data_IF_279994154518
#
_entry.id   IF_279994154518
#
_cell.length_a   1.000
_cell.length_b   1.000
_cell.length_c   1.000
_cell.angle_alpha   90.00
_cell.angle_beta   90.00
_cell.angle_gamma   90.00
#
_symmetry.space_group_name_H-M   'P 1'
#
loop_
_entity.id
_entity.type
_entity.pdbx_description
1 polymer ?
#
# COMPACT_ATOMS: atom_id res chain seq x y z
N UNK A 1 -19.55 8.63 31.72
CA UNK A 1 -20.47 7.10 31.26
C UNK A 1 -21.06 7.86 30.28
N UNK A 2 -20.69 7.10 29.28
CA UNK A 2 -21.36 7.25 27.96
C UNK A 2 -22.56 6.54 28.49
N UNK A 3 -23.64 7.18 27.85
CA UNK A 3 -24.99 6.31 28.23
C UNK A 3 -24.95 4.97 27.13
N UNK A 4 -25.01 3.60 27.69
CA UNK A 4 -25.23 2.57 27.01
C UNK A 4 -26.21 2.29 26.25
N UNK A 5 -27.36 3.08 26.05
CA UNK A 5 -28.39 3.38 25.31
C UNK A 5 -27.72 3.91 23.91
N UNK A 6 -27.00 5.28 23.96
CA UNK A 6 -26.50 5.66 22.67
C UNK A 6 -25.25 5.45 21.49
N UNK A 7 -24.60 4.24 22.65
CA UNK A 7 -23.86 3.01 22.22
C UNK A 7 -24.57 2.42 21.32
N UNK A 8 -26.01 1.74 21.72
CA UNK A 8 -26.44 0.80 21.17
C UNK A 8 -27.30 1.15 20.25
N UNK A 9 -27.53 2.09 20.21
CA UNK A 9 -28.30 2.95 18.99
C UNK A 9 -27.10 3.26 17.65
N UNK A 10 -25.79 4.18 18.43
CA UNK A 10 -24.74 4.11 17.14
C UNK A 10 -24.44 2.77 16.84
N UNK A 11 -24.50 1.52 17.45
CA UNK A 11 -23.74 0.52 16.82
C UNK A 11 -25.09 -0.29 15.63
N UNK A 12 -26.30 0.29 16.36
CA UNK A 12 -27.62 -0.19 15.03
C UNK A 12 -27.66 0.78 14.26
N UNK A 13 -27.02 2.00 14.34
CA UNK A 13 -26.94 2.91 12.92
C UNK A 13 -25.99 2.61 12.20
N UNK A 14 -24.62 2.60 12.43
CA UNK A 14 -23.92 1.73 11.66
C UNK A 14 -24.19 0.16 10.78
N UNK A 15 -24.90 -0.40 11.86
CA UNK A 15 -25.16 -1.76 11.43
C UNK A 15 -26.61 -1.65 10.14
N UNK A 16 -27.09 -0.97 10.41
CA UNK A 16 -28.25 0.07 9.00
C UNK A 16 -27.48 0.18 8.00
N UNK A 17 -27.24 1.72 8.80
CA UNK A 17 -26.40 1.86 7.21
C UNK A 17 -24.77 0.72 6.66
N UNK A 18 -24.69 -0.14 6.90
CA UNK A 18 -23.52 -1.08 6.50
C UNK A 18 -24.18 -2.18 5.43
N UNK A 19 -25.65 -2.56 6.23
CA UNK A 19 -26.38 -3.82 5.21
C UNK A 19 -27.02 -3.22 4.38
N UNK A 20 -27.35 -1.50 4.02
CA UNK A 20 -27.72 -0.70 3.02
C UNK A 20 -26.95 -0.55 1.89
N UNK A 21 -25.81 -0.82 2.23
CA UNK A 21 -24.21 0.06 1.13
C UNK A 21 -23.88 -1.98 0.77
N UNK A 22 -24.22 -2.73 1.46
CA UNK A 22 -23.47 -4.23 1.07
C UNK A 22 -24.65 -5.22 0.28
N UNK A 23 -26.19 -4.89 0.12
CA UNK A 23 -26.41 -5.77 -1.14
C UNK A 23 -26.09 -5.66 -2.16
N UNK A 24 -24.70 -5.42 -2.17
CA UNK A 24 -24.24 -5.25 -3.70
C UNK A 24 -23.08 -6.03 -3.06
N UNK A 25 -22.57 -7.39 -4.04
CA UNK A 25 -21.50 -8.17 -4.56
C UNK A 25 -20.36 -7.64 -4.50
N UNK A 26 -19.58 -6.82 -3.78
CA UNK A 26 -18.38 -6.20 -3.68
C UNK A 26 -17.23 -7.29 -2.94
N UNK A 27 -16.50 -7.26 -3.96
CA UNK A 27 -15.24 -7.96 -4.28
C UNK A 27 -14.34 -6.92 -2.82
N UNK A 28 -13.24 -7.31 -2.19
CA UNK A 28 -12.35 -6.50 -1.56
C UNK A 28 -11.67 -6.02 -2.43
N UNK A 29 -11.07 -4.95 -2.38
CA UNK A 29 -10.60 -4.39 -3.55
C UNK A 29 -9.71 -3.21 -3.15
N UNK A 30 -8.07 -2.96 -3.34
CA UNK A 30 -7.12 -2.48 -2.84
C UNK A 30 -6.78 -1.88 -3.76
N UNK A 31 -6.08 -0.03 -3.97
CA UNK A 31 -5.92 0.69 -4.99
C UNK A 31 -4.01 0.72 -4.23
N UNK A 32 -3.31 1.36 -4.40
CA UNK A 32 -1.98 1.01 -4.11
C UNK A 32 -1.13 2.53 -5.60
N UNK A 33 -0.82 3.45 -5.15
CA UNK A 33 -0.24 4.27 -6.04
C UNK A 33 1.04 4.41 -5.57
N UNK A 34 1.84 4.02 -6.58
CA UNK A 34 3.39 3.90 -6.46
C UNK A 34 3.98 5.42 -7.02
N UNK A 35 4.61 6.30 -6.36
CA UNK A 35 4.87 7.44 -6.24
C UNK A 35 6.53 7.30 -6.16
N UNK A 36 7.60 7.63 -7.16
CA UNK A 36 8.90 8.18 -7.05
C UNK A 36 9.27 8.60 -8.40
N UNK A 37 10.46 9.22 -8.42
CA UNK A 37 11.16 9.67 -9.23
C UNK A 37 11.57 8.92 -10.77
N UNK A 38 11.96 9.13 -11.74
CA UNK A 38 12.12 8.53 -13.01
C UNK A 38 13.57 7.69 -12.59
N UNK A 39 13.47 6.55 -12.82
CA UNK A 39 14.81 5.46 -12.55
C UNK A 39 14.65 4.94 -10.92
N UNK A 40 13.65 5.23 -10.13
CA UNK A 40 13.30 4.48 -8.89
C UNK A 40 13.32 3.63 -8.83
N UNK A 41 13.08 2.78 -10.01
CA UNK A 41 12.99 1.10 -10.22
C UNK A 41 11.57 0.56 -10.12
N UNK A 42 10.87 1.23 -9.90
CA UNK A 42 8.83 1.50 -9.99
C UNK A 42 8.33 0.25 -11.04
N UNK A 43 8.55 0.56 -11.80
CA UNK A 43 8.53 -0.72 -13.09
C UNK A 43 8.65 -1.31 -13.21
N UNK A 44 10.21 -1.79 -12.74
CA UNK A 44 11.12 -3.51 -12.18
C UNK A 44 10.21 -4.02 -10.96
N UNK A 45 10.23 -3.11 -10.18
CA UNK A 45 9.90 -3.20 -8.84
C UNK A 45 8.63 -3.83 -9.34
N UNK A 46 7.53 -3.57 -10.34
CA UNK A 46 6.08 -4.30 -9.99
C UNK A 46 6.06 -5.38 -10.93
N UNK A 47 7.21 -5.49 -12.32
CA UNK A 47 7.76 -7.02 -12.98
C UNK A 47 8.27 -7.89 -11.68
N UNK A 48 8.74 -7.75 -10.90
CA UNK A 48 9.66 -8.45 -10.07
C UNK A 48 8.37 -8.96 -8.90
N UNK A 49 7.39 -7.64 -8.42
CA UNK A 49 6.60 -8.10 -7.40
C UNK A 49 5.56 -9.50 -8.01
N UNK A 50 5.13 -9.14 -9.26
CA UNK A 50 4.09 -10.25 -10.31
C UNK A 50 4.82 -11.77 -10.31
N UNK A 51 5.81 -11.36 -10.96
CA UNK A 51 7.05 -12.63 -11.52
C UNK A 51 7.40 -13.56 -10.93
N UNK A 52 7.88 -13.12 -8.98
CA UNK A 52 8.71 -13.88 -8.14
C UNK A 52 7.34 -14.37 -7.86
N UNK A 53 6.09 -13.80 -7.29
CA UNK A 53 4.86 -14.44 -6.98
C UNK A 53 4.23 -15.95 -7.99
N UNK A 54 4.55 -15.37 -9.50
CA UNK A 54 4.40 -17.05 -9.79
C UNK A 54 5.17 -18.47 -9.63
N UNK A 55 6.49 -18.05 -8.86
CA UNK A 55 7.17 -19.11 -8.27
C UNK A 55 5.58 -20.30 -7.66
N UNK A 56 6.47 -21.93 -8.00
CA UNK A 56 5.13 -22.63 -7.73
C UNK A 56 6.15 -22.69 -5.67
N UNK A 57 7.15 -22.35 -5.37
CA UNK A 57 7.71 -22.25 -3.94
C UNK A 57 7.23 -21.14 -3.13
N UNK A 58 6.91 -19.50 -3.95
CA UNK A 58 6.11 -18.97 -3.54
C UNK A 58 4.22 -19.35 -2.84
N UNK A 59 3.80 -19.71 -4.15
CA UNK A 59 2.37 -19.82 -4.11
C UNK A 59 2.10 -20.81 -2.49
N UNK A 60 3.30 -21.83 -2.34
CA UNK A 60 3.24 -23.17 -1.37
C UNK A 60 3.35 -21.73 -0.09
N UNK A 61 4.31 -21.54 0.01
CA UNK A 61 4.70 -20.73 0.85
C UNK A 61 3.85 -19.62 1.43
N UNK A 62 3.63 -18.82 0.47
CA UNK A 62 2.52 -17.47 1.09
C UNK A 62 0.86 -18.41 1.34
N UNK A 63 0.70 -19.25 0.73
CA UNK A 63 -0.56 -19.71 0.89
C UNK A 63 -1.83 -19.28 -0.43
N UNK A 64 -1.46 -18.51 -1.44
CA UNK A 64 -1.93 -17.88 -1.93
C UNK A 64 -1.09 -17.70 -3.17
N UNK A 65 -2.35 -17.46 -4.41
CA UNK A 65 -1.66 -16.88 -5.73
C UNK A 65 -1.95 -15.62 -6.22
N UNK A 66 -0.73 -14.90 -6.78
CA UNK A 66 -1.38 -13.56 -7.73
C UNK A 66 -1.72 -14.09 -9.00
N UNK A 67 -2.90 -13.39 -9.49
CA UNK A 67 -3.40 -14.10 -11.19
C UNK A 67 -3.34 -12.40 -11.43
N UNK A 68 -2.54 -11.98 -12.72
CA UNK A 68 -3.01 -10.79 -13.67
C UNK A 68 -4.65 -10.75 -13.62
N UNK A 69 -5.30 -10.07 -13.91
CA UNK A 69 -6.63 -10.01 -14.47
C UNK A 69 -6.75 -9.63 -15.86
N UNK A 70 -5.66 -8.92 -16.04
CA UNK A 70 -5.23 -8.90 -17.84
C UNK A 70 -4.34 -10.09 -18.49
N UNK A 71 -4.52 -10.67 -18.84
CA UNK A 71 -3.65 -11.45 -19.38
C UNK A 71 -2.61 -11.33 -20.20
N UNK A 72 -2.60 -10.30 -21.43
CA UNK A 72 -1.39 -9.32 -21.84
C UNK A 72 -0.46 -8.69 -21.20
N UNK A 73 -1.13 -8.09 -19.72
CA UNK A 73 -0.50 -7.20 -18.92
C UNK A 73 0.72 -8.39 -18.19
N UNK A 74 -0.14 -9.52 -17.80
CA UNK A 74 0.55 -10.29 -17.04
C UNK A 74 2.01 -10.89 -17.74
N UNK A 75 1.43 -11.32 -19.06
CA UNK A 75 2.22 -11.77 -19.93
C UNK A 75 4.16 -10.42 -20.14
N UNK A 76 3.65 -9.55 -20.40
CA UNK A 76 5.01 -8.24 -20.57
C UNK A 76 5.05 -8.14 -18.74
N UNK A 77 4.67 -7.95 -17.98
CA UNK A 77 5.57 -8.32 -16.84
C UNK A 77 6.14 -9.27 -16.54
N UNK A 78 6.02 -10.36 -16.81
CA UNK A 78 6.33 -11.81 -16.96
C UNK A 78 7.43 -11.58 -17.49
N UNK A 79 7.94 -11.30 -18.52
CA UNK A 79 8.86 -11.07 -20.01
C UNK A 79 9.97 -10.02 -19.36
N UNK A 80 9.55 -9.30 -18.54
CA UNK A 80 10.48 -7.84 -17.67
C UNK A 80 10.93 -8.77 -16.31
N UNK A 81 10.29 -9.86 -15.87
CA UNK A 81 10.69 -10.32 -14.76
C UNK A 81 11.45 -11.35 -15.37
N UNK A 82 11.31 -12.19 -16.42
CA UNK A 82 12.51 -13.64 -16.88
C UNK A 82 14.08 -12.16 -17.52
N UNK A 83 13.79 -11.58 -17.76
CA UNK A 83 15.03 -10.60 -18.09
C UNK A 83 15.75 -10.15 -17.06
N UNK A 84 15.41 -9.84 -15.89
CA UNK A 84 16.11 -9.51 -14.60
C UNK A 84 16.36 -10.96 -14.07
N UNK A 85 15.91 -11.94 -14.52
CA UNK A 85 15.99 -13.48 -14.04
C UNK A 85 17.44 -14.04 -14.72
N UNK A 86 17.70 -13.78 -15.74
CA UNK A 86 18.90 -13.67 -17.26
C UNK A 86 20.14 -12.37 -16.86
N UNK A 87 19.75 -11.44 -16.05
CA UNK A 87 20.72 -10.97 -15.37
C UNK A 87 20.66 -9.78 -16.24
N UNK A 88 19.63 -9.33 -17.32
CA UNK A 88 19.34 -7.90 -17.98
C UNK A 88 18.18 -6.95 -16.93
N UNK A 89 19.04 -5.78 -16.92
CA UNK A 89 18.35 -4.53 -16.88
C UNK A 89 17.15 -4.75 -17.70
N UNK A 90 15.80 -4.64 -17.32
CA UNK A 90 14.79 -4.22 -18.20
C UNK A 90 14.90 -3.07 -18.82
N UNK A 91 14.93 -3.10 -20.04
CA UNK A 91 14.82 -1.34 -20.64
C UNK A 91 13.17 -0.49 -20.10
N UNK A 92 14.27 0.79 -19.88
CA UNK A 92 12.96 1.79 -19.58
C UNK A 92 11.89 1.51 -20.34
N UNK A 93 10.74 0.88 -19.95
CA UNK A 93 9.32 0.45 -19.86
C UNK A 93 8.68 1.89 -19.90
N UNK A 94 8.56 2.48 -20.73
CA UNK A 94 7.24 3.37 -21.31
C UNK A 94 6.06 2.33 -21.23
N UNK A 95 5.72 1.81 -20.14
CA UNK A 95 4.14 1.61 -20.14
C UNK A 95 3.48 2.40 -20.80
N UNK A 96 2.05 2.28 -21.56
CA UNK A 96 1.28 2.96 -22.03
C UNK A 96 -0.54 3.12 -21.04
N UNK A 97 -0.23 1.54 -20.29
CA UNK A 97 -1.04 1.05 -19.13
C UNK A 97 -0.65 1.75 -17.65
N UNK A 98 -1.42 2.41 -16.79
CA UNK A 98 -1.24 3.27 -15.77
C UNK A 98 -1.44 2.34 -14.29
N UNK A 99 -2.44 1.14 -15.17
CA UNK A 99 -3.14 0.47 -13.55
C UNK A 99 -3.13 -0.76 -14.08
N UNK A 100 -2.96 -1.74 -13.00
CA UNK A 100 -2.31 -2.81 -13.27
C UNK A 100 -3.41 -3.98 -12.53
N UNK A 101 -4.32 -4.85 -12.48
CA UNK A 101 -5.51 -5.31 -11.52
C UNK A 101 -4.57 -6.89 -11.14
N UNK A 102 -4.57 -7.18 -10.17
CA UNK A 102 -4.07 -8.79 -9.96
C UNK A 102 -5.28 -8.93 -8.57
N UNK A 103 -5.67 -10.08 -9.05
CA UNK A 103 -6.44 -11.34 -8.34
C UNK A 103 -6.08 -12.08 -7.52
N UNK A 104 -6.80 -12.15 -6.19
CA UNK A 104 -5.29 -13.02 -5.12
C UNK A 104 -6.55 -14.06 -4.65
N UNK A 105 -6.25 -15.34 -4.71
CA UNK A 105 -6.70 -16.35 -4.80
C UNK A 105 -6.03 -17.20 -3.77
N UNK A 106 -6.80 -17.80 -2.57
CA UNK A 106 -6.58 -18.61 -1.78
C UNK A 106 -6.45 -19.86 -2.24
N UNK A 107 -4.78 -20.69 -1.85
CA UNK A 107 -4.76 -22.11 -2.40
C UNK A 107 -5.80 -22.92 -2.07
N UNK A 108 -6.90 -23.00 -1.24
CA UNK A 108 -7.42 -23.99 -0.61
C UNK A 108 -8.71 -23.65 -1.15
N UNK A 109 -9.15 -22.41 -1.55
CA UNK A 109 -10.46 -21.83 -2.30
C UNK A 109 -10.49 -22.01 -3.34
N UNK A 110 -11.42 -22.23 -4.64
CA UNK A 110 -11.87 -21.75 -6.02
C UNK A 110 -11.88 -20.28 -6.18
N UNK A 111 -12.43 -19.64 -5.34
CA UNK A 111 -12.65 -18.48 -5.70
C UNK A 111 -11.58 -17.07 -5.30
N UNK A 112 -11.90 -16.01 -6.23
CA UNK A 112 -10.92 -14.61 -6.28
C UNK A 112 -11.24 -14.14 -4.77
N UNK A 113 -10.26 -13.94 -3.89
CA UNK A 113 -10.59 -13.51 -2.52
C UNK A 113 -10.56 -11.99 -2.28
N UNK A 114 -9.74 -11.29 -3.17
CA UNK A 114 -9.79 -9.80 -3.01
C UNK A 114 -9.15 -9.29 -4.70
N UNK A 115 -9.30 -8.47 -4.65
CA UNK A 115 -7.99 -7.36 -6.00
C UNK A 115 -7.29 -6.44 -5.47
N UNK A 116 -5.89 -6.60 -5.95
CA UNK A 116 -5.37 -5.20 -5.77
C UNK A 116 -5.16 -4.64 -7.65
N UNK A 117 -5.15 -3.45 -7.36
CA UNK A 117 -4.89 -2.36 -8.22
C UNK A 117 -3.73 -1.64 -8.00
N UNK A 118 -2.44 -1.82 -8.98
CA UNK A 118 -1.16 -1.24 -8.62
C UNK A 118 -1.28 -0.12 -9.95
N UNK A 119 -1.51 1.18 -9.18
CA UNK A 119 -0.97 2.31 -10.54
C UNK A 119 0.21 2.71 -10.39
N UNK A 120 1.17 2.47 -11.48
CA UNK A 120 2.51 2.83 -11.83
C UNK A 120 1.76 4.19 -12.58
N UNK A 121 2.87 4.95 -12.00
CA UNK A 121 2.69 6.55 -12.86
C UNK A 121 4.57 6.68 -13.50
N UNK A 122 4.94 7.15 -14.64
CA UNK A 122 5.91 7.56 -15.59
C UNK A 122 6.50 8.70 -14.77
N UNK A 123 7.59 8.45 -14.12
CA UNK A 123 8.34 9.39 -12.87
C UNK A 123 9.26 10.73 -13.64
N UNK A 124 8.89 10.65 -15.44
CA UNK A 124 9.31 11.44 -16.17
C UNK A 124 8.23 12.66 -16.02
N UNK A 125 7.00 12.30 -15.86
CA UNK A 125 6.05 13.20 -15.71
C UNK A 125 5.87 14.24 -14.34
N UNK A 126 7.00 14.22 -13.17
CA UNK A 126 6.81 14.79 -12.45
C UNK A 126 7.97 15.86 -12.91
N UNK A 127 8.78 15.78 -13.76
CA UNK A 127 10.03 16.92 -14.15
C UNK A 127 9.15 17.77 -15.54
N UNK A 128 8.25 17.12 -16.17
CA UNK A 128 8.13 17.51 -17.14
C UNK A 128 6.94 18.28 -17.65
N UNK A 129 6.89 19.91 -18.23
CA UNK A 129 5.68 20.07 -18.16
C UNK A 129 5.38 19.39 -19.86
N UNK A 130 4.12 19.21 -19.70
CA UNK A 130 3.60 18.84 -20.92
C UNK A 130 2.38 19.60 -20.90
N UNK A 131 1.99 19.30 -22.41
CA UNK A 131 0.48 20.59 -23.30
C UNK A 131 -0.23 19.73 -23.90
N UNK A 132 -1.60 19.65 -24.26
CA UNK A 132 -2.44 19.35 -25.24
C UNK A 132 -2.64 17.74 -24.75
N UNK A 133 -3.11 16.81 -25.32
CA UNK A 133 -3.77 15.66 -24.87
C UNK A 133 -2.79 15.10 -24.15
N UNK A 134 -1.01 15.09 -23.95
CA UNK A 134 -0.06 14.26 -23.48
C UNK A 134 -0.23 14.81 -21.79
N UNK A 135 -0.15 16.22 -21.65
CA UNK A 135 -0.96 16.88 -20.48
C UNK A 135 -2.54 16.42 -19.66
N UNK A 136 -3.26 16.37 -20.47
CA UNK A 136 -4.50 15.53 -19.94
C UNK A 136 -4.74 14.11 -19.36
N UNK A 137 -3.73 13.63 -20.50
CA UNK A 137 -3.21 11.68 -19.72
C UNK A 137 -2.46 12.13 -18.84
N UNK A 138 -1.65 13.00 -18.31
CA UNK A 138 -0.87 13.14 -17.06
C UNK A 138 -1.83 13.49 -15.92
N UNK A 139 -2.36 14.43 -16.23
CA UNK A 139 -3.85 15.15 -15.39
C UNK A 139 -4.51 13.58 -14.72
N UNK A 140 -4.96 13.53 -15.79
CA UNK A 140 -6.17 11.85 -15.50
C UNK A 140 -5.34 10.71 -14.68
N UNK A 141 -4.43 10.57 -15.63
CA UNK A 141 -3.36 9.71 -14.33
C UNK A 141 -2.78 9.89 -13.02
N UNK A 142 -2.78 11.25 -12.85
CA UNK A 142 -2.39 11.38 -11.44
C UNK A 142 -3.38 11.84 -10.57
N UNK A 143 -4.14 12.01 -11.29
CA UNK A 143 -6.05 12.19 -10.45
C UNK A 143 -6.48 10.77 -10.00
N UNK A 144 -5.82 9.24 -10.45
CA UNK A 144 -6.29 7.97 -10.50
C UNK A 144 -5.40 7.68 -9.37
N UNK A 145 -4.38 8.20 -9.54
CA UNK A 145 -3.37 7.64 -8.30
C UNK A 145 -3.59 8.14 -6.98
N UNK A 146 -3.95 9.29 -7.07
CA UNK A 146 -4.85 10.17 -6.02
C UNK A 146 -6.10 9.89 -5.14
N UNK A 147 -6.36 9.24 -6.20
CA UNK A 147 -8.22 8.36 -5.73
C UNK A 147 -7.22 6.82 -4.95
N UNK A 148 -6.27 6.42 -5.13
CA UNK A 148 -6.22 5.34 -4.19
C UNK A 148 -5.97 4.79 -2.64
N UNK A 149 -6.46 4.17 -2.00
CA UNK A 149 -6.06 3.70 -1.08
C UNK A 149 -5.13 4.14 -0.35
N UNK A 150 -3.93 3.44 -1.57
CA UNK A 150 -2.46 3.60 -0.12
C UNK A 150 -1.29 4.30 -1.43
N UNK A 151 -0.42 4.61 -0.76
CA UNK A 151 0.39 5.62 -1.25
C UNK A 151 1.73 5.13 -1.18
N UNK A 152 2.37 4.28 -2.17
CA UNK A 152 4.11 3.62 -1.40
C UNK A 152 4.56 5.19 -2.45
N UNK A 153 5.33 5.70 -1.77
CA UNK A 153 6.65 6.80 -2.03
C UNK A 153 7.84 6.03 -1.91
N UNK A 154 8.71 6.14 -3.14
CA UNK A 154 9.91 5.65 -3.24
C UNK A 154 10.80 6.57 -3.30
N UNK A 155 12.13 6.31 -2.51
CA UNK A 155 13.33 6.67 -2.53
C UNK A 155 14.20 6.41 -2.86
N UNK A 156 14.58 6.26 -4.14
CA UNK A 156 15.82 5.81 -4.91
C UNK A 156 17.12 5.83 -4.03
N UNK A 157 17.38 4.18 -3.67
CA UNK A 157 18.57 4.24 -2.89
C UNK A 157 20.10 4.22 -3.55
N UNK A 158 19.88 4.12 -4.80
CA UNK A 158 21.38 4.75 -5.87
C UNK A 158 21.39 6.27 -5.79
N UNK A 159 20.45 7.24 -5.88
CA UNK A 159 20.82 8.89 -5.76
C UNK A 159 20.67 8.78 -4.41
N UNK A 160 20.11 8.42 -3.07
CA UNK A 160 20.77 8.44 -1.72
C UNK A 160 21.94 8.41 -1.62
N UNK A 161 22.53 6.92 -1.62
CA UNK A 161 23.86 6.72 -2.00
C UNK A 161 24.93 7.83 -2.38
N UNK A 162 24.40 8.20 -4.09
CA UNK A 162 25.13 9.58 -4.81
C UNK A 162 25.50 10.74 -3.57
N UNK A 163 24.43 11.11 -3.48
CA UNK A 163 24.15 12.49 -3.04
C UNK A 163 22.98 13.00 -1.51
N UNK A 164 23.93 11.88 -0.54
CA UNK A 164 23.13 11.61 0.81
C UNK A 164 22.31 13.12 1.75
N UNK A 165 22.98 14.24 1.35
CA UNK A 165 22.49 15.53 2.22
C UNK A 165 21.41 15.84 1.48
N UNK A 166 21.40 15.64 0.32
CA UNK A 166 20.41 16.98 -0.63
C UNK A 166 19.39 16.21 -1.37
N UNK A 167 19.48 14.84 -1.53
CA UNK A 167 18.56 14.01 -2.41
C UNK A 167 16.82 14.11 -1.54
N UNK A 168 17.20 13.79 -0.10
CA UNK A 168 15.98 13.70 0.36
C UNK A 168 14.75 14.66 0.72
N UNK A 169 15.80 15.78 0.56
CA UNK A 169 14.78 17.42 0.74
C UNK A 169 14.46 17.62 -0.59
N UNK A 170 14.96 17.61 -1.55
CA UNK A 170 14.61 17.73 -3.23
C UNK A 170 13.54 17.01 -3.15
N UNK A 171 13.77 15.56 -2.83
CA UNK A 171 12.82 14.60 -3.65
C UNK A 171 11.40 15.10 -2.87
N UNK A 172 11.34 15.24 -1.53
CA UNK A 172 9.95 15.65 -1.16
C UNK A 172 9.22 17.25 -1.22
N UNK A 173 10.41 18.21 -1.51
CA UNK A 173 9.81 19.29 -2.56
C UNK A 173 9.83 19.23 -3.89
N UNK A 174 10.17 18.69 -3.78
CA UNK A 174 9.67 18.13 -6.01
C UNK A 174 8.31 17.86 -5.91
N UNK A 175 7.95 16.83 -5.13
CA UNK A 175 6.70 16.26 -4.66
C UNK A 175 5.36 17.11 -4.27
N UNK A 176 6.21 17.71 -3.53
CA UNK A 176 5.40 19.27 -2.94
C UNK A 176 4.86 19.54 -3.89
N UNK A 177 5.89 20.55 -4.90
CA UNK A 177 5.66 21.44 -6.19
C UNK A 177 4.98 20.91 -7.08
N UNK A 178 4.58 19.62 -7.39
CA UNK A 178 4.11 19.20 -8.09
C UNK A 178 2.41 19.15 -7.96
N UNK A 179 2.54 18.85 -6.34
CA UNK A 179 0.94 18.41 -6.11
C UNK A 179 0.58 19.88 -5.84
N UNK A 180 1.38 20.90 -5.48
CA UNK A 180 0.62 22.58 -5.38
C UNK A 180 0.74 22.72 -7.32
N UNK A 181 1.03 22.24 -8.15
CA UNK A 181 0.94 23.04 -9.51
C UNK A 181 -0.36 21.94 -9.88
N UNK A 182 -0.61 21.06 -9.31
CA UNK A 182 -2.03 20.15 -10.10
C UNK A 182 -3.20 20.73 -8.78
N UNK A 183 -2.86 21.46 -8.14
CA UNK A 183 -4.05 21.55 -6.89
C UNK A 183 -5.13 22.47 -8.29
N UNK A 184 -5.21 23.27 -8.88
CA UNK A 184 -5.93 23.89 -9.74
C UNK A 184 -6.84 22.83 -10.60
N UNK A 185 -5.76 21.54 -10.92
CA UNK A 185 -6.65 21.09 -11.64
C UNK A 185 -7.50 19.40 -10.86
N UNK A 186 -7.15 19.51 -9.83
CA UNK A 186 -7.51 18.60 -9.04
C UNK A 186 -9.10 18.78 -7.96
N UNK A 187 -8.98 20.03 -7.43
CA UNK A 187 -9.70 20.66 -6.73
C UNK A 187 -10.40 21.47 -7.23
N UNK A 188 -11.70 21.18 -8.33
CA UNK A 188 -12.93 21.68 -8.87
C UNK A 188 -13.50 22.69 -7.90
N UNK A 189 -13.91 24.07 -8.47
CA UNK A 189 -14.46 24.95 -7.48
C UNK A 189 -13.75 24.51 -6.16
N UNK A 190 -12.41 25.21 -5.73
CA UNK A 190 -11.91 24.99 -4.25
C UNK A 190 -12.44 24.10 -3.47
N UNK A 191 -13.25 22.84 -4.01
CA UNK A 191 -13.75 21.93 -3.04
C UNK A 191 -12.56 20.85 -2.90
N UNK A 192 -12.79 20.73 -1.53
CA UNK A 192 -11.51 19.53 -0.75
C UNK A 192 -12.06 17.94 -1.83
N UNK A 193 -10.53 17.44 -1.57
CA UNK A 193 -10.83 16.05 -1.89
C UNK A 193 -11.65 15.41 -0.97
N UNK A 194 -12.62 14.33 -1.59
CA UNK A 194 -12.58 13.37 -1.12
C UNK A 194 -12.04 12.46 -0.58
N UNK A 195 -11.81 12.09 -2.07
CA UNK A 195 -10.61 10.69 -2.19
C UNK A 195 -9.51 11.29 -2.37
N UNK A 196 -8.53 10.23 -1.23
CA UNK A 196 -7.36 10.72 -1.25
C UNK A 196 -6.73 9.59 -0.67
N UNK A 197 -5.45 9.05 -0.98
CA UNK A 197 -4.38 8.35 -0.03
C UNK A 197 -4.48 8.21 1.08
N UNK A 198 -5.11 8.06 2.37
CA UNK A 198 -5.15 8.05 3.78
C UNK A 198 -3.45 7.39 4.42
N UNK A 199 -3.28 6.27 3.74
CA UNK A 199 -2.06 5.83 4.21
C UNK A 199 -0.56 5.98 3.18
N UNK A 200 0.03 6.20 3.80
CA UNK A 200 1.45 6.63 3.27
C UNK A 200 2.38 5.97 4.09
N UNK A 201 3.30 4.98 2.81
CA UNK A 201 4.76 4.22 3.39
C UNK A 201 5.39 4.40 2.32
N UNK A 202 6.96 4.98 3.29
CA UNK A 202 7.75 5.62 2.57
C UNK A 202 8.46 4.37 2.19
N UNK A 203 8.97 3.87 1.01
CA UNK A 203 9.86 2.98 0.46
C UNK A 203 11.01 3.28 0.04
N UNK A 204 12.11 3.01 0.25
CA UNK A 204 13.98 2.48 -0.02
C UNK A 204 13.71 1.52 -0.82
N UNK A 205 13.62 2.29 -2.75
CA UNK A 205 14.32 0.87 -3.52
C UNK A 205 15.77 0.79 -3.53
N UNK A 206 15.97 0.29 -4.52
CA UNK A 206 17.36 -0.49 -3.99
C UNK A 206 18.09 -0.85 -2.87
N UNK A 207 17.36 -1.48 -1.65
CA UNK A 207 18.19 -1.73 -0.23
C UNK A 207 18.65 -2.67 -0.58
N UNK A 208 19.41 -3.28 -1.38
CA UNK A 208 20.14 -3.94 -1.61
C UNK A 208 21.99 -3.61 -1.40
N UNK A 209 21.63 -2.04 -2.10
CA UNK A 209 22.42 -1.41 -1.67
C UNK A 209 23.39 -1.07 -0.19
N UNK A 210 22.56 -1.00 0.47
CA UNK A 210 22.15 -0.52 2.01
C UNK A 210 22.89 -1.94 2.98
N UNK A 211 23.73 -2.95 2.54
CA UNK A 211 23.95 -4.07 3.25
C UNK A 211 24.12 -3.91 4.61
N UNK A 212 23.02 -4.74 5.95
CA UNK A 212 23.41 -4.44 6.74
C UNK A 212 22.51 -3.34 7.66
N UNK A 213 21.80 -2.55 7.02
CA UNK A 213 20.60 -1.30 7.34
C UNK A 213 19.29 -1.74 7.29
N UNK A 214 18.67 -1.61 8.90
CA UNK A 214 17.21 -1.90 8.72
C UNK A 214 16.25 -0.95 8.36
N UNK A 215 15.30 -0.87 8.75
CA UNK A 215 14.44 0.46 7.87
C UNK A 215 14.00 1.25 9.08
N UNK A 216 14.56 0.85 10.51
CA UNK A 216 14.90 1.83 11.63
C UNK A 216 16.06 2.98 11.08
N UNK A 217 17.14 2.20 10.66
CA UNK A 217 17.97 3.11 9.79
C UNK A 217 17.97 3.93 8.94
N UNK A 218 16.35 3.79 8.05
CA UNK A 218 15.59 4.68 6.71
C UNK A 218 15.23 5.54 7.22
N UNK A 219 14.17 5.28 8.58
CA UNK A 219 13.14 6.15 9.19
C UNK A 219 14.18 7.19 9.68
N UNK A 220 15.53 7.09 10.32
CA UNK A 220 16.08 8.19 11.11
C UNK A 220 16.94 8.87 10.29
N UNK A 221 17.10 8.18 9.02
CA UNK A 221 17.95 9.28 7.92
C UNK A 221 17.01 10.16 7.22
N UNK A 222 15.29 9.71 6.68
CA UNK A 222 14.72 10.68 6.45
C UNK A 222 14.17 11.57 7.41
N UNK A 223 13.55 11.27 8.76
CA UNK A 223 13.38 11.89 9.47
C UNK A 223 14.83 13.25 9.70
N UNK A 224 16.02 12.87 9.85
CA UNK A 224 17.34 13.65 10.02
C UNK A 224 17.45 14.91 9.04
N UNK A 225 17.01 14.10 7.81
CA UNK A 225 17.83 14.64 6.47
C UNK A 225 16.05 15.54 6.00
N UNK A 226 15.01 15.35 6.01
CA UNK A 226 13.75 15.55 5.57
C UNK A 226 12.62 15.99 6.33
N UNK A 227 12.54 16.10 7.73
CA UNK A 227 11.73 16.27 8.22
C UNK A 227 10.80 17.55 7.97
N UNK A 228 11.22 18.62 7.80
CA UNK A 228 10.91 19.71 7.54
C UNK A 228 9.97 19.75 6.42
N UNK A 229 10.77 18.98 4.94
CA UNK A 229 9.79 19.01 3.93
C UNK A 229 8.95 18.12 3.95
N UNK A 230 8.95 17.04 4.88
CA UNK A 230 7.52 16.09 4.83
C UNK A 230 6.76 16.76 5.72
N UNK A 231 6.60 17.53 6.70
CA UNK A 231 5.90 18.34 7.31
C UNK A 231 5.54 19.34 6.47
N UNK A 232 5.83 19.97 5.71
CA UNK A 232 5.22 21.15 4.59
C UNK A 232 4.97 20.32 3.62
N UNK A 233 4.86 18.96 3.06
CA UNK A 233 3.98 18.54 1.99
C UNK A 233 3.22 17.88 2.50
N UNK A 234 3.28 17.32 4.13
CA UNK A 234 1.33 17.04 4.68
C UNK A 234 0.64 18.72 4.81
N UNK A 235 1.54 19.57 5.39
CA UNK A 235 0.80 21.03 5.31
C UNK A 235 0.05 20.90 3.72
N UNK A 236 0.53 20.86 3.07
CA UNK A 236 -0.14 21.28 1.17
C UNK A 236 -1.03 20.16 0.82
N UNK A 237 -0.67 18.68 1.35
CA UNK A 237 -2.13 17.71 1.76
C UNK A 237 -2.89 18.39 2.46
N UNK A 238 -2.99 18.40 3.30
CA UNK A 238 -3.60 18.85 4.11
C UNK A 238 -4.85 20.12 4.01
N UNK A 239 -4.48 20.90 2.91
CA UNK A 239 -4.75 22.06 3.01
C UNK A 239 -5.69 21.32 1.53
N UNK A 240 -5.74 20.43 0.96
CA UNK A 240 -6.34 19.57 -0.55
C UNK A 240 -7.07 19.14 -0.32
N UNK A 241 -7.37 18.44 1.14
CA UNK A 241 -7.88 17.24 1.43
C UNK A 241 -8.89 17.73 2.49
N UNK A 242 -10.35 16.58 2.68
CA UNK A 242 -11.13 16.47 3.61
C UNK A 242 -10.86 15.67 4.57
N UNK A 243 -10.85 15.97 5.95
CA UNK A 243 -10.75 15.21 7.03
C UNK A 243 -8.89 14.60 7.22
N UNK A 244 -8.22 16.26 6.73
CA UNK A 244 -6.43 15.80 6.87
C UNK A 244 -5.82 15.22 8.27
N UNK A 245 -6.67 14.81 8.96
CA UNK A 245 -6.23 14.59 10.40
C UNK A 245 -6.19 12.98 10.20
N UNK A 246 -6.27 12.25 9.15
CA UNK A 246 -6.38 11.23 9.15
C UNK A 246 -5.49 10.78 7.43
N UNK A 247 -3.99 11.29 7.60
CA UNK A 247 -3.58 11.09 6.70
C UNK A 247 -1.84 10.70 7.79
N UNK A 248 -1.55 9.74 7.11
CA UNK A 248 -0.90 8.92 7.81
C UNK A 248 1.11 9.14 7.19
N UNK A 249 1.28 10.01 6.84
CA UNK A 249 2.21 10.62 5.53
C UNK A 249 3.64 10.61 6.98
N UNK A 250 4.56 10.08 6.38
CA UNK A 250 5.84 9.79 7.33
C UNK A 250 5.46 9.20 8.40
N UNK A 251 5.03 8.36 9.03
CA UNK A 251 4.67 7.73 9.74
C UNK A 251 5.25 5.62 9.80
N UNK A 252 5.17 5.37 8.15
CA UNK A 252 5.31 3.80 8.03
C UNK A 252 6.46 3.69 6.87
N UNK A 253 7.61 2.69 7.09
CA UNK A 253 8.60 2.65 5.97
C UNK A 253 8.63 1.03 5.69
N UNK A 254 9.28 1.29 4.01
CA UNK A 254 9.65 -0.07 4.03
C UNK A 254 11.24 -0.16 3.62
N UNK A 255 11.73 -1.30 3.78
CA UNK A 255 12.96 -1.41 2.31
C UNK A 255 13.01 -2.67 1.23
N UNK A 256 12.91 -2.09 0.36
CA UNK A 256 12.19 -2.85 -0.83
C UNK A 256 13.41 -3.02 -2.06
N UNK A 257 13.78 -4.23 -2.47
CA UNK A 257 14.90 -4.34 -3.87
C UNK A 257 14.06 -5.60 -4.95
N UNK A 258 14.41 -5.36 -5.85
CA UNK A 258 13.75 -6.20 -7.10
C UNK A 258 14.78 -7.17 -7.07
N UNK A 259 16.16 -7.34 -6.85
CA UNK A 259 17.30 -7.90 -6.79
C UNK A 259 17.84 -7.99 -5.90
N UNK A 260 19.24 -8.59 -6.22
CA UNK A 260 20.81 -7.74 -5.60
C UNK A 260 21.42 -7.72 -7.02
N UNK A 261 22.39 -6.27 -6.62
CA UNK A 261 22.70 -5.89 -8.01
C UNK A 261 24.37 -5.53 -7.36
N UNK A 262 24.60 -5.30 -8.36
CA UNK A 262 26.61 -5.19 -8.73
C UNK A 262 26.54 -3.14 -8.63
N UNK A 263 26.99 -2.97 -7.29
CA UNK A 263 26.99 -1.59 -7.04
C UNK A 263 28.27 -0.79 -7.69
N UNK A 264 29.34 -1.80 -8.78
CA UNK A 264 29.85 -0.93 -9.63
C UNK A 264 29.55 -1.29 -10.82
N UNK A 265 28.80 -2.52 -11.71
CA UNK A 265 28.40 -2.29 -12.86
C UNK A 265 26.57 -2.03 -13.03
N UNK A 266 26.34 -2.10 -11.83
CA UNK A 266 24.56 -1.71 -12.53
C UNK A 266 23.97 -2.81 -12.59
N UNK A 267 25.00 -4.12 -13.14
CA UNK A 267 24.04 -5.52 -13.27
C UNK A 267 23.73 -6.15 -12.20
N UNK A 268 22.55 -6.99 -12.63
CA UNK A 268 21.79 -8.28 -11.76
C UNK A 268 22.95 -9.26 -11.14
N UNK A 269 23.28 -8.99 -9.76
CA UNK A 269 24.15 -10.04 -9.26
C UNK A 269 22.87 -11.18 -8.81
N UNK A 270 22.17 -11.33 -8.69
CA UNK A 270 21.20 -12.27 -7.55
C UNK A 270 19.61 -11.82 -8.12
N UNK A 271 19.37 -12.38 -9.08
CA UNK A 271 17.80 -11.67 -9.03
C UNK A 271 16.69 -12.72 -8.10
N UNK A 272 17.20 -13.54 -7.43
CA UNK A 272 16.42 -14.14 -6.50
C UNK A 272 16.29 -13.29 -5.37
N UNK A 273 17.35 -12.59 -4.87
CA UNK A 273 17.61 -12.02 -3.83
C UNK A 273 16.69 -10.33 -3.94
N UNK A 274 15.13 -10.70 -3.28
CA UNK A 274 14.49 -9.87 -3.14
C UNK A 274 14.47 -9.40 -1.79
N UNK A 275 14.38 -7.81 -1.36
CA UNK A 275 13.92 -7.40 -0.32
C UNK A 275 12.18 -6.90 -0.18
N UNK A 276 11.73 -7.16 0.97
CA UNK A 276 10.38 -6.50 0.94
C UNK A 276 9.15 -7.05 -0.01
N UNK A 277 9.35 -7.37 -0.81
CA UNK A 277 8.81 -7.59 -2.50
C UNK A 277 7.33 -8.20 -1.82
N UNK A 278 7.56 -9.43 -0.93
CA UNK A 278 6.48 -9.97 -0.74
C UNK A 278 5.26 -9.66 0.75
N UNK A 279 5.97 -8.31 1.46
CA UNK A 279 5.50 -7.87 2.45
C UNK A 279 4.17 -6.84 1.60
N UNK A 280 4.58 -6.51 0.26
CA UNK A 280 3.67 -5.51 -0.52
C UNK A 280 1.98 -5.78 -0.50
N UNK A 281 1.68 -7.00 -1.08
CA UNK A 281 0.02 -6.98 -0.84
C UNK A 281 -0.42 -7.35 0.99
N UNK A 282 0.50 -8.08 1.47
CA UNK A 282 -0.11 -7.52 2.97
C UNK A 282 -0.45 -6.41 3.34
N UNK A 283 0.91 -5.52 3.34
CA UNK A 283 0.67 -4.05 3.99
C UNK A 283 -0.51 -3.71 2.99
N UNK A 284 -0.42 -3.44 2.03
CA UNK A 284 -1.95 -3.03 1.33
C UNK A 284 -3.57 -3.46 1.57
N UNK A 285 -3.34 -4.65 2.03
CA UNK A 285 -4.46 -4.55 2.68
C UNK A 285 -4.91 -4.60 4.26
N UNK A 286 -3.72 -4.98 5.00
CA UNK A 286 -3.54 -4.88 6.74
C UNK A 286 -3.28 -3.35 7.03
N UNK A 287 -2.90 -2.50 6.55
CA UNK A 287 -2.35 -0.97 7.42
C UNK A 287 -3.53 -0.12 7.19
N UNK A 288 -4.52 -0.12 6.27
CA UNK A 288 -5.51 0.73 5.90
C UNK A 288 -6.35 0.49 7.02
N UNK A 289 -6.62 -1.03 7.84
CA UNK A 289 -7.12 -1.46 8.62
C UNK A 289 -6.29 -1.02 9.69
N UNK A 290 -5.37 -0.90 10.30
CA UNK A 290 -4.58 -1.10 11.11
C UNK A 290 -4.79 0.26 11.60
N UNK A 291 -4.98 1.40 10.98
CA UNK A 291 -4.94 2.69 10.14
C UNK A 291 -6.67 3.23 10.98
N UNK A 292 -7.59 2.70 10.23
CA UNK A 292 -9.03 2.89 10.60
C UNK A 292 -9.57 2.42 11.97
N UNK A 293 -8.88 1.72 12.71
CA UNK A 293 -8.44 0.88 14.33
C UNK A 293 -8.44 2.28 14.80
N UNK A 294 -7.16 2.35 14.82
CA UNK A 294 -5.94 3.94 15.60
C UNK A 294 -7.18 5.13 15.21
N UNK A 295 -7.49 5.54 14.28
CA UNK A 295 -8.65 6.40 14.58
C UNK A 295 -10.17 6.35 14.83
N UNK A 296 -10.55 5.19 14.68
CA UNK A 296 -12.08 4.58 15.54
C UNK A 296 -11.93 4.89 17.15
N UNK A 297 -10.97 4.59 17.51
CA UNK A 297 -10.45 4.69 18.72
C UNK A 297 -10.17 6.38 19.37
N UNK A 298 -10.39 7.18 18.43
CA UNK A 298 -10.76 8.42 18.78
C UNK A 298 -12.31 8.82 18.94
N UNK A 299 -12.73 8.90 20.19
CA UNK A 299 -14.44 9.13 20.63
C UNK A 299 -14.47 10.25 19.58
N UNK A 300 -14.01 11.27 19.07
CA UNK A 300 -14.54 12.65 18.25
C UNK A 300 -14.82 11.93 16.72
N UNK A 301 -13.99 11.05 16.06
CA UNK A 301 -14.19 11.37 14.76
C UNK A 301 -14.79 9.73 14.87
N UNK A 302 -15.42 9.11 15.56
CA UNK A 302 -16.53 7.65 15.28
C UNK A 302 -16.79 7.44 13.75
N UNK A 303 -17.96 8.38 13.56
CA UNK A 303 -18.91 8.40 12.37
C UNK A 303 -18.10 8.69 10.76
N UNK A 304 -17.26 9.70 11.41
CA UNK A 304 -16.38 9.93 10.14
C UNK A 304 -15.29 8.89 9.73
N UNK A 305 -14.70 8.03 10.86
CA UNK A 305 -13.93 7.13 10.89
C UNK A 305 -14.89 5.79 10.20
N UNK A 306 -15.91 5.72 10.35
CA UNK A 306 -16.66 4.60 9.55
C UNK A 306 -16.86 4.64 8.20
N UNK A 307 -16.80 5.90 7.55
CA UNK A 307 -17.17 6.27 6.22
C UNK A 307 -15.65 6.02 5.39
N UNK A 308 -14.53 5.97 6.20
CA UNK A 308 -13.27 5.81 5.73
C UNK A 308 -12.68 4.68 5.90
N UNK A 309 -13.51 4.03 6.83
CA UNK A 309 -13.21 2.48 6.81
C UNK A 309 -14.33 1.62 5.61
N UNK A 310 -15.33 2.16 5.32
CA UNK A 310 -16.01 1.79 3.94
C UNK A 310 -15.61 2.04 2.75
N UNK A 311 -14.25 3.10 2.51
CA UNK A 311 -14.44 3.50 1.52
C UNK A 311 -12.76 2.64 1.38
N UNK A 312 -11.96 2.61 2.46
CA UNK A 312 -10.96 1.67 1.98
C UNK A 312 -10.98 0.36 2.09
N UNK A 313 -12.12 -0.07 2.24
CA UNK A 313 -12.13 -1.80 2.13
C UNK A 313 -13.71 -1.90 1.54
N UNK A 314 -13.98 -1.39 0.06
CA UNK A 314 -15.15 -1.10 -0.65
C UNK A 314 -15.35 -2.62 -0.89
N UNK A 315 -16.56 -3.43 0.12
CA UNK A 315 -16.69 -4.83 -0.69
C UNK A 315 -16.25 -5.98 0.44
N UNK A 316 -16.35 -5.60 1.76
CA UNK A 316 -15.95 -6.30 2.65
C UNK A 316 -17.67 -6.37 3.21
N UNK A 317 -18.10 -7.42 3.56
CA UNK A 317 -19.44 -7.65 4.03
C UNK A 317 -19.00 -7.51 5.46
N UNK A 318 -20.78 -7.22 6.14
CA UNK A 318 -20.52 -7.11 7.31
C UNK A 318 -20.81 -8.09 8.45
N UNK A 319 -21.01 -9.15 7.77
CA UNK A 319 -20.04 -10.29 8.52
C UNK A 319 -18.88 -10.47 8.63
N UNK A 320 -18.00 -9.74 8.01
CA UNK A 320 -16.56 -9.64 7.98
C UNK A 320 -16.67 -8.47 9.27
N UNK A 321 -16.99 -7.50 9.03
CA UNK A 321 -16.90 -6.08 9.99
C UNK A 321 -17.13 -6.75 11.51
N UNK A 322 -18.10 -8.02 11.45
CA UNK A 322 -18.61 -8.34 12.82
C UNK A 322 -17.29 -9.28 13.38
N UNK A 323 -16.18 -9.75 12.66
CA UNK A 323 -15.09 -10.45 12.85
C UNK A 323 -13.64 -9.63 13.04
N UNK A 324 -13.55 -8.44 12.41
CA UNK A 324 -12.93 -7.68 12.94
C UNK A 324 -13.35 -6.98 13.94
N UNK A 325 -12.27 -7.05 14.83
CA UNK A 325 -13.00 -6.66 16.44
C UNK A 325 -12.85 -4.67 16.56
N UNK A 326 -13.42 -4.38 15.50
CA UNK A 326 -13.40 -3.06 15.16
C UNK A 326 -15.41 -2.46 15.96
N UNK A 327 -16.35 -3.81 15.40
CA UNK A 327 -17.64 -4.03 15.96
C UNK A 327 -18.00 -3.63 17.28
N UNK A 328 -17.13 -4.02 17.91
CA UNK A 328 -18.01 -4.25 19.72
C UNK A 328 -16.89 -4.23 20.71
N UNK A 329 -17.27 -3.99 22.35
CA UNK A 329 -16.22 -4.08 23.48
C UNK A 329 -15.05 -4.55 23.28
N UNK A 330 -14.46 -5.39 22.41
CA UNK A 330 -13.09 -6.05 21.83
C UNK A 330 -12.55 -5.69 20.97
N UNK A 331 -12.20 -3.92 21.37
CA UNK A 331 -10.96 -3.96 20.88
C UNK A 331 -9.56 -4.23 21.30
N UNK A 332 -9.40 -5.04 22.16
CA UNK A 332 -8.39 -5.30 22.98
C UNK A 332 -7.44 -6.72 21.93
N UNK A 333 -8.80 -7.40 21.23
CA UNK A 333 -8.18 -8.53 20.29
C UNK A 333 -6.93 -8.40 18.82
N UNK A 334 -6.69 -7.22 18.54
CA UNK A 334 -5.38 -7.06 18.26
C UNK A 334 -4.60 -6.46 18.72
N UNK A 335 -4.64 -6.42 20.08
CA UNK A 335 -3.17 -5.90 21.25
C UNK A 335 -3.44 -7.81 21.57
N UNK A 336 -3.84 -8.25 22.18
CA UNK A 336 -4.35 -9.76 22.50
C UNK A 336 -3.46 -10.65 21.62
N UNK A 337 -3.62 -10.26 20.24
CA UNK A 337 -3.31 -10.85 19.27
C UNK A 337 -1.85 -10.92 18.77
N UNK A 338 -1.17 -9.59 19.32
CA UNK A 338 0.06 -9.50 19.19
C UNK A 338 0.87 -10.32 20.36
N UNK A 339 0.25 -10.62 21.40
CA UNK A 339 0.73 -11.32 22.91
C UNK A 339 1.02 -12.81 22.70
N UNK A 340 -0.61 -13.21 22.34
CA UNK A 340 -0.57 -14.34 21.85
C UNK A 340 -0.68 -14.98 20.18
N UNK A 341 -0.36 -14.38 19.67
CA UNK A 341 -0.41 -13.55 18.33
C UNK A 341 -0.52 -14.94 17.67
N UNK A 342 0.75 -15.56 16.46
CA UNK A 342 0.56 -16.70 15.63
C UNK A 342 -0.53 -17.73 15.81
N UNK A 343 -0.16 -18.34 16.69
CA UNK A 343 -1.15 -19.43 16.89
C UNK A 343 -2.88 -19.28 16.62
N UNK A 344 -3.07 -18.11 17.20
CA UNK A 344 -4.49 -17.46 16.84
C UNK A 344 -5.04 -17.25 15.75
N UNK A 345 -3.97 -16.54 14.97
CA UNK A 345 -4.06 -16.32 13.27
C UNK A 345 -4.26 -17.64 12.48
N UNK A 346 -3.49 -18.56 13.02
CA UNK A 346 -3.49 -19.64 12.23
C UNK A 346 -4.94 -20.49 12.62
N UNK A 347 -5.48 -20.98 13.95
CA UNK A 347 -6.95 -21.04 13.93
C UNK A 347 -8.02 -20.49 13.14
N UNK A 348 -7.95 -18.81 13.15
CA UNK A 348 -8.91 -18.17 12.55
C UNK A 348 -8.64 -18.62 10.84
N UNK A 349 -7.31 -18.29 10.49
CA UNK A 349 -7.44 -19.23 9.17
C UNK A 349 -8.05 -20.35 8.65
N UNK A 350 -7.08 -21.51 9.45
CA UNK A 350 -8.48 -22.41 9.26
C UNK A 350 -9.34 -22.73 9.77
N UNK A 351 -10.18 -21.81 10.29
CA UNK A 351 -11.88 -21.70 10.62
C UNK A 351 -11.95 -20.68 9.71
N UNK A 352 -12.01 -19.83 8.82
CA UNK A 352 -12.23 -19.07 7.46
C UNK A 352 -11.75 -20.45 6.31
N UNK A 353 -11.05 -21.31 6.37
CA UNK A 353 -10.94 -22.06 5.15
C UNK A 353 -11.93 -22.84 5.18
N UNK A 354 -12.63 -23.42 6.64
CA UNK A 354 -13.53 -24.47 6.80
C UNK A 354 -15.24 -23.52 6.42
N UNK A 355 -14.72 -22.49 6.78
CA UNK A 355 -16.49 -22.09 6.12
C UNK A 355 -16.26 -21.14 4.96
N UNK A 356 -15.48 -21.62 4.43
CA UNK A 356 -15.41 -21.00 2.39
C UNK A 356 -15.60 -19.41 2.58
N UNK A 357 -14.59 -18.85 3.51
CA UNK A 357 -14.77 -17.55 3.76
C UNK A 357 -13.31 -17.15 3.28
N UNK A 358 -13.56 -16.53 2.16
CA UNK A 358 -12.26 -15.99 0.91
C UNK A 358 -11.45 -15.15 1.72
N UNK A 359 -12.03 -14.01 2.17
CA UNK A 359 -12.23 -12.12 2.46
C UNK A 359 -11.14 -12.88 3.65
N UNK A 360 -11.75 -13.47 4.76
CA UNK A 360 -10.79 -14.28 5.75
C UNK A 360 -9.72 -14.69 6.61
N UNK A 361 -10.08 -15.70 5.37
CA UNK A 361 -8.19 -16.48 4.76
C UNK A 361 -7.87 -15.28 4.01
N UNK A 362 -7.73 -14.63 3.40
CA UNK A 362 -6.28 -13.80 2.94
C UNK A 362 -6.35 -13.18 3.97
N UNK A 363 -6.97 -12.32 4.77
CA UNK A 363 -6.57 -11.21 5.48
C UNK A 363 -5.77 -11.78 6.73
N UNK A 364 -6.17 -13.03 7.36
CA UNK A 364 -5.48 -14.14 8.10
C UNK A 364 -4.62 -13.93 8.12
N UNK A 365 -4.05 -14.58 6.59
CA UNK A 365 -2.92 -15.04 5.96
C UNK A 365 -1.92 -14.11 6.08
N UNK A 366 -2.22 -12.81 5.76
CA UNK A 366 -1.38 -11.33 5.32
C UNK A 366 -0.95 -10.74 6.75
N UNK A 367 -2.19 -10.84 8.04
CA UNK A 367 -1.43 -10.95 9.32
C UNK A 367 -0.28 -11.56 9.16
N UNK A 368 -0.74 -13.10 9.40
CA UNK A 368 0.09 -14.17 9.93
C UNK A 368 1.31 -13.59 9.08
N UNK A 369 1.73 -13.17 7.96
CA UNK A 369 2.85 -13.01 7.25
C UNK A 369 3.42 -11.64 7.63
N UNK A 370 2.89 -10.63 8.04
CA UNK A 370 3.38 -9.15 8.95
C UNK A 370 3.94 -9.79 10.26
N UNK A 371 3.27 -10.46 10.93
CA UNK A 371 4.15 -10.97 12.02
C UNK A 371 4.99 -12.23 11.73
N UNK A 372 5.63 -12.74 10.48
CA UNK A 372 6.40 -13.85 10.58
C UNK A 372 7.87 -13.44 11.01
N UNK A 373 8.84 -13.92 11.23
CA UNK A 373 10.33 -13.65 11.59
C UNK A 373 11.04 -13.07 9.98
N UNK A 374 11.48 -12.27 10.26
CA UNK A 374 12.15 -11.39 9.22
C UNK A 374 11.21 -10.33 8.46
N UNK A 375 10.59 -9.51 9.59
CA UNK A 375 9.94 -8.48 9.41
C UNK A 375 10.67 -6.86 9.39
N UNK A 376 11.68 -7.60 9.63
CA UNK A 376 12.99 -5.93 10.36
C UNK A 376 13.08 -4.52 9.02
N UNK A 377 12.17 -5.59 8.04
CA UNK A 377 11.98 -4.58 6.53
C UNK A 377 11.09 -4.07 6.63
N UNK A 378 9.70 -3.90 7.69
CA UNK A 378 9.21 -2.95 7.93
C UNK A 378 8.83 -1.96 9.27
N UNK A 379 8.63 -1.02 9.51
CA UNK A 379 8.49 -0.12 10.69
C UNK A 379 6.57 0.56 10.15
N UNK A 380 5.99 -0.25 11.06
CA UNK A 380 4.43 0.43 11.23
C UNK A 380 4.57 1.12 12.70
N UNK A 381 3.90 2.54 12.31
CA UNK A 381 3.83 3.08 13.34
C UNK A 381 2.97 2.61 14.42
N UNK A 382 1.93 1.83 14.02
CA UNK A 382 0.64 1.12 15.12
C UNK A 382 1.37 -0.06 15.87
N UNK A 383 2.30 -0.40 15.49
CA UNK A 383 3.30 -1.42 16.37
C UNK A 383 3.74 -0.97 18.04
N UNK A 384 3.18 0.27 18.12
CA UNK A 384 4.24 0.77 19.79
C UNK A 384 3.03 1.67 19.92
#
# INVERSE_FOLDING_TARGET
>A
MINRLKFEQYVSDIKYTVESIFTSRSKLEQHVAVFGESGSGKTTLLSVFYGHQQATVFSKKAGYKLLAADTTQGQKLLQAYHRIEDGELPPQTRYRDTAFTFKIRINDLPKDAASLVWHDYPGEWWSETREGEEGQRKNDAFKALLCSNIALFLIDGQRLLDNQEHYLPRLFKSFRDELSRQRVNLTKDNALLKEFPRVWIIGLSKADLFPGKDVEWLRSEVIRKACDEIEALRGEICSMVMEPEFISLGNDYILLSSAKFDPKTGGVEDPKKTIGIELISPLAFITPLQYAKKWAGYERYGKKCTELIFDAFRGLTTRWLKWLPFVGPTFHLLDDLAKDGVSKLHLLHEEAIKKGDTVGAVLSKFLIRLNAPGTEKIYLSNDK
#
